data_IF_615632815491
#
_entry.id   IF_615632815491
#
_cell.length_a   1.000
_cell.length_b   1.000
_cell.length_c   1.000
_cell.angle_alpha   90.00
_cell.angle_beta   90.00
_cell.angle_gamma   90.00
#
_symmetry.space_group_name_H-M   'P 1'
#
loop_
_entity.id
_entity.type
_entity.pdbx_description
1 polymer ?
#
# COMPACT_ATOMS: atom_id res chain seq x y z
N UNK A 1 26.40 7.61 14.12
CA UNK A 1 24.84 7.00 14.01
C UNK A 1 24.61 7.23 12.88
N UNK A 2 24.18 8.19 12.33
CA UNK A 2 23.55 8.60 11.09
C UNK A 2 24.14 8.29 9.59
N UNK A 3 25.39 8.28 9.55
CA UNK A 3 26.71 8.45 8.84
C UNK A 3 26.78 6.29 8.81
N UNK A 4 26.64 5.81 10.08
CA UNK A 4 26.39 4.16 9.63
C UNK A 4 25.07 3.92 8.66
N UNK A 5 24.04 4.13 9.36
CA UNK A 5 22.53 4.16 8.99
C UNK A 5 23.06 4.73 6.83
N UNK A 6 23.41 5.48 6.67
CA UNK A 6 23.52 6.19 5.34
C UNK A 6 24.44 5.55 4.78
N UNK A 7 25.59 4.66 4.85
CA UNK A 7 26.54 3.34 4.28
C UNK A 7 25.63 2.27 3.86
N UNK A 8 24.95 1.83 4.94
CA UNK A 8 24.29 0.70 5.08
C UNK A 8 22.68 0.80 4.02
N UNK A 9 22.46 1.95 3.98
CA UNK A 9 21.11 2.24 3.26
C UNK A 9 22.00 2.13 1.33
N UNK A 10 22.95 3.24 1.61
CA UNK A 10 23.69 3.11 -0.09
C UNK A 10 24.23 1.51 -0.36
N UNK A 11 24.81 0.54 0.58
CA UNK A 11 25.01 -1.07 0.20
C UNK A 11 23.65 -1.58 -0.28
N UNK A 12 22.41 -1.36 0.52
CA UNK A 12 21.73 -2.23 -0.37
C UNK A 12 20.81 -1.89 -1.29
N UNK A 13 21.36 -0.43 -1.41
CA UNK A 13 20.50 0.13 -2.48
C UNK A 13 21.70 -0.34 -3.91
N UNK A 14 23.00 0.35 -3.83
CA UNK A 14 24.18 -0.88 -4.07
C UNK A 14 23.68 -2.83 -4.82
N UNK A 15 23.08 -2.95 -3.89
CA UNK A 15 22.54 -4.21 -4.22
C UNK A 15 21.71 -4.20 -5.38
N UNK A 16 20.42 -3.19 -5.03
CA UNK A 16 19.31 -3.50 -5.41
C UNK A 16 20.17 -3.33 -7.33
N UNK A 17 20.58 -2.49 -7.21
CA UNK A 17 21.50 -2.02 -8.55
C UNK A 17 22.27 -3.53 -8.99
N UNK A 18 22.83 -3.94 -8.66
CA UNK A 18 23.74 -5.34 -8.48
C UNK A 18 22.84 -6.60 -9.29
N UNK A 19 21.68 -6.91 -8.24
CA UNK A 19 20.44 -7.28 -9.01
C UNK A 19 19.75 -7.16 -9.98
N UNK A 20 19.35 -6.00 -10.66
CA UNK A 20 19.11 -5.36 -11.51
C UNK A 20 19.43 -4.92 -12.97
N UNK A 21 20.62 -4.43 -12.71
CA UNK A 21 21.19 -3.60 -13.69
C UNK A 21 22.59 -4.38 -14.31
N UNK A 22 23.14 -5.48 -13.49
CA UNK A 22 24.35 -6.32 -13.61
C UNK A 22 23.72 -7.61 -14.16
N UNK A 23 24.33 -8.34 -14.62
CA UNK A 23 24.31 -10.23 -15.49
C UNK A 23 25.28 -10.80 -14.45
N UNK A 24 25.30 -10.43 -12.76
CA UNK A 24 26.26 -10.75 -12.08
C UNK A 24 25.49 -12.29 -11.69
N UNK A 25 24.06 -12.35 -11.42
CA UNK A 25 23.07 -12.96 -11.22
C UNK A 25 22.48 -13.67 -12.50
N UNK A 26 21.98 -15.00 -12.50
CA UNK A 26 21.23 -15.07 -13.54
C UNK A 26 19.95 -15.03 -13.69
N UNK A 27 18.68 -15.52 -14.93
CA UNK A 27 17.69 -15.04 -14.58
C UNK A 27 16.73 -16.00 -15.40
N UNK A 28 15.42 -16.58 -14.26
CA UNK A 28 15.00 -17.30 -14.68
C UNK A 28 13.34 -17.34 -15.03
N UNK A 29 12.92 -17.85 -15.81
CA UNK A 29 11.16 -18.08 -16.24
C UNK A 29 10.49 -18.39 -15.11
N UNK A 30 9.03 -17.25 -14.64
CA UNK A 30 8.19 -17.76 -13.83
C UNK A 30 7.63 -19.10 -14.20
N UNK A 31 7.32 -19.97 -13.07
CA UNK A 31 6.51 -21.09 -13.36
C UNK A 31 5.40 -20.95 -12.24
N UNK A 32 4.39 -20.72 -12.64
CA UNK A 32 3.17 -21.58 -11.62
C UNK A 32 2.74 -22.93 -11.94
N UNK A 33 2.78 -23.72 -10.85
CA UNK A 33 1.89 -24.60 -10.02
C UNK A 33 1.26 -24.28 -8.79
N UNK A 34 0.00 -24.59 -9.38
CA UNK A 34 -1.47 -24.41 -8.65
C UNK A 34 -1.27 -25.18 -7.12
N UNK A 35 -1.15 -26.29 -6.85
CA UNK A 35 -0.98 -27.08 -6.15
C UNK A 35 0.49 -26.61 -5.02
N UNK A 36 1.81 -26.33 -5.58
CA UNK A 36 2.47 -26.11 -4.99
C UNK A 36 2.30 -24.36 -4.51
N UNK A 37 1.28 -23.56 -5.19
CA UNK A 37 1.04 -22.44 -4.88
C UNK A 37 0.56 -22.10 -3.46
N UNK A 38 -0.59 -23.05 -3.28
CA UNK A 38 -1.90 -23.27 -2.21
C UNK A 38 -0.75 -24.30 -1.11
N UNK A 39 -0.21 -25.24 -1.00
CA UNK A 39 1.06 -25.65 -0.16
C UNK A 39 1.64 -24.71 0.39
N UNK A 40 2.34 -24.18 -0.31
CA UNK A 40 2.99 -23.15 0.45
C UNK A 40 2.34 -22.12 0.79
N UNK A 41 1.35 -21.55 0.26
CA UNK A 41 0.61 -20.58 1.51
C UNK A 41 -0.44 -21.41 2.67
N UNK A 42 -0.88 -22.43 2.58
CA UNK A 42 -0.97 -23.21 4.04
C UNK A 42 -0.24 -23.43 4.74
N UNK A 43 0.92 -23.46 4.03
CA UNK A 43 2.38 -23.95 4.99
C UNK A 43 2.31 -22.79 6.02
N UNK A 44 2.74 -21.51 5.15
CA UNK A 44 2.95 -20.26 6.38
C UNK A 44 1.58 -20.21 7.00
N UNK A 45 0.41 -20.50 6.64
CA UNK A 45 -0.93 -19.69 7.72
C UNK A 45 -0.43 -20.91 9.27
N UNK A 46 -0.12 -22.07 8.68
CA UNK A 46 -0.01 -22.95 9.55
C UNK A 46 0.96 -23.14 10.68
N UNK A 47 2.20 -22.91 10.02
CA UNK A 47 3.50 -22.48 11.06
C UNK A 47 3.38 -21.02 11.72
N UNK A 48 2.40 -20.02 11.02
CA UNK A 48 2.23 -18.64 11.46
C UNK A 48 1.18 -18.71 13.02
N UNK A 49 0.30 -19.70 12.48
CA UNK A 49 -0.77 -20.17 13.52
C UNK A 49 -0.38 -20.66 14.81
N UNK A 50 0.62 -21.78 14.34
CA UNK A 50 1.27 -22.15 15.89
C UNK A 50 2.22 -21.79 16.86
N UNK A 51 2.87 -20.88 15.63
CA UNK A 51 4.08 -20.16 16.57
C UNK A 51 4.00 -18.62 16.80
N UNK A 52 3.10 -18.22 16.54
CA UNK A 52 2.00 -16.30 16.50
C UNK A 52 0.92 -15.98 16.89
N UNK A 53 0.15 -16.79 17.52
CA UNK A 53 -1.07 -16.12 17.78
C UNK A 53 -0.58 -15.44 18.84
N UNK A 54 -1.71 -14.66 18.73
CA UNK A 54 -1.29 -13.55 19.85
C UNK A 54 -2.74 -12.87 20.69
N UNK A 55 -2.86 -13.19 21.91
CA UNK A 55 -4.05 -12.59 22.21
C UNK A 55 -4.28 -10.95 22.84
N UNK A 56 -4.74 -9.81 22.23
CA UNK A 56 -4.01 -8.39 22.60
C UNK A 56 -5.19 -8.05 23.36
N UNK A 57 -4.86 -7.34 24.67
CA UNK A 57 -5.79 -6.73 25.95
C UNK A 57 -5.67 -5.24 26.01
N UNK A 58 -5.86 -4.52 24.89
CA UNK A 58 -5.60 -3.19 24.56
C UNK A 58 -6.61 -2.43 24.63
N UNK A 59 -7.58 -1.08 25.73
CA UNK A 59 -8.24 -0.89 26.14
C UNK A 59 -8.46 0.63 24.78
N UNK A 60 -9.60 0.49 24.41
CA UNK A 60 -9.86 1.78 23.09
C UNK A 60 -9.47 2.60 23.64
N UNK A 61 -9.28 3.90 22.69
CA UNK A 61 -9.51 5.31 22.86
C UNK A 61 -10.49 5.54 23.19
N UNK A 62 -11.83 5.38 23.06
CA UNK A 62 -12.82 5.81 23.14
C UNK A 62 -13.79 5.47 23.93
N UNK A 63 -13.41 4.01 24.31
CA UNK A 63 -14.19 3.53 25.74
C UNK A 63 -13.07 3.06 26.30
N UNK A 64 -13.42 2.95 27.81
CA UNK A 64 -12.86 2.11 29.34
C UNK A 64 -12.64 0.60 29.04
N UNK A 65 -13.50 0.16 28.36
CA UNK A 65 -13.08 -1.30 28.03
C UNK A 65 -12.51 -1.51 26.81
N UNK A 66 -11.54 -2.47 27.00
CA UNK A 66 -11.36 -3.24 26.26
C UNK A 66 -11.61 -3.45 24.54
N UNK A 67 -12.49 -2.47 24.05
CA UNK A 67 -13.22 -2.47 22.87
C UNK A 67 -12.18 -2.46 21.69
N UNK A 68 -11.70 -3.45 20.52
CA UNK A 68 -10.36 -3.42 19.97
C UNK A 68 -11.55 -3.84 18.39
N UNK A 69 -13.01 -2.60 18.02
CA UNK A 69 -13.28 -2.49 16.43
C UNK A 69 -12.06 -2.24 15.57
N UNK A 70 -11.73 -3.05 14.49
CA UNK A 70 -10.22 -2.27 13.30
C UNK A 70 -9.41 -2.15 14.49
N UNK A 71 -8.62 -2.82 15.47
CA UNK A 71 -7.74 -2.36 16.00
C UNK A 71 -6.42 -2.75 14.97
N UNK A 72 -5.23 -1.27 15.45
CA UNK A 72 -3.74 -1.40 14.45
C UNK A 72 -3.50 -2.20 14.79
N UNK A 73 -3.60 -3.70 15.17
CA UNK A 73 -2.66 -5.24 15.55
C UNK A 73 -3.52 -5.58 14.14
N UNK A 74 -5.07 -5.70 13.73
CA UNK A 74 -5.74 -7.04 13.06
C UNK A 74 -5.42 -6.09 12.11
N UNK A 75 -5.25 -4.20 12.14
CA UNK A 75 -5.21 -3.70 10.60
C UNK A 75 -3.87 -4.18 9.54
N UNK A 76 -2.61 -4.19 10.81
CA UNK A 76 -1.31 -4.45 10.61
C UNK A 76 -1.22 -6.12 10.10
N UNK A 77 -1.90 -6.94 10.86
CA UNK A 77 -2.40 -8.15 10.24
C UNK A 77 -2.33 -8.20 8.47
N UNK A 78 -3.72 -7.99 8.40
CA UNK A 78 -4.48 -7.79 7.69
C UNK A 78 -3.23 -7.48 6.09
N UNK A 79 -2.44 -5.93 6.55
CA UNK A 79 -1.70 -5.62 5.54
C UNK A 79 -0.53 -6.83 4.93
N UNK A 80 -0.44 -7.74 6.30
CA UNK A 80 0.38 -8.30 6.25
C UNK A 80 0.52 -9.82 5.00
N UNK A 81 -1.54 -9.96 5.50
CA UNK A 81 -2.28 -10.99 4.29
C UNK A 81 -1.73 -10.63 2.81
N UNK A 82 -2.67 -9.10 2.47
CA UNK A 82 -2.46 -8.93 1.44
C UNK A 82 -0.90 -8.61 0.80
N UNK A 83 -0.15 -8.31 1.78
CA UNK A 83 1.20 -8.68 0.86
C UNK A 83 1.34 -9.82 0.91
N UNK A 84 1.58 -10.71 1.71
CA UNK A 84 1.76 -12.19 1.07
C UNK A 84 1.33 -12.48 -0.61
N UNK A 85 0.08 -12.20 -0.36
CA UNK A 85 -0.52 -12.36 -1.38
C UNK A 85 -0.19 -11.46 -3.01
N UNK A 86 0.34 -10.42 -2.47
CA UNK A 86 1.00 -9.71 -3.75
C UNK A 86 2.82 -10.73 -4.40
N UNK A 87 3.19 -10.70 -2.94
CA UNK A 87 4.47 -11.15 -3.54
C UNK A 87 4.83 -12.61 -4.00
N UNK A 88 3.51 -13.78 -3.59
CA UNK A 88 3.14 -14.87 -4.18
C UNK A 88 2.57 -14.84 -5.88
N UNK A 89 1.44 -14.10 -5.88
CA UNK A 89 1.15 -13.36 -7.51
C UNK A 89 2.40 -12.88 -8.06
N UNK A 90 3.36 -12.08 -8.04
CA UNK A 90 4.32 -11.50 -8.49
C UNK A 90 5.36 -12.60 -8.87
N UNK A 91 5.75 -13.46 -7.91
CA UNK A 91 6.97 -14.74 -7.75
C UNK A 91 6.47 -15.93 -9.01
N UNK A 92 5.18 -16.14 -8.91
CA UNK A 92 4.03 -17.42 -9.55
C UNK A 92 3.89 -17.26 -10.73
N UNK A 93 3.50 -15.78 -11.07
CA UNK A 93 3.04 -14.93 -12.27
C UNK A 93 1.46 -16.11 -12.02
N UNK A 94 1.14 -16.32 -10.78
CA UNK A 94 -0.75 -16.45 -10.64
C UNK A 94 -1.47 -15.96 -11.03
N UNK A 95 -1.73 -16.07 -12.20
CA UNK A 95 -2.94 -15.02 -12.89
C UNK A 95 -4.44 -15.58 -12.59
N UNK A 96 -4.23 -16.68 -11.98
CA UNK A 96 -5.96 -17.20 -11.57
C UNK A 96 -6.50 -15.45 -10.67
N UNK A 97 -4.98 -15.14 -9.33
CA UNK A 97 -5.65 -14.49 -8.23
C UNK A 97 -5.55 -13.29 -8.42
N UNK A 98 -5.37 -12.60 -9.24
CA UNK A 98 -5.31 -11.26 -10.26
C UNK A 98 -6.14 -10.74 -9.69
N UNK A 99 -7.79 -11.09 -9.77
CA UNK A 99 -9.08 -10.36 -9.22
C UNK A 99 -9.08 -10.26 -7.49
N UNK A 100 -8.41 -11.37 -6.97
CA UNK A 100 -7.93 -11.23 -5.56
C UNK A 100 -6.81 -9.69 -5.25
N UNK A 101 -5.65 -9.94 -6.20
CA UNK A 101 -4.88 -8.61 -6.02
C UNK A 101 -5.53 -7.54 -6.12
N UNK A 102 -6.40 -7.29 -7.16
CA UNK A 102 -6.95 -5.94 -7.18
C UNK A 102 -7.89 -5.94 -6.18
N UNK A 103 -8.47 -6.63 -5.44
CA UNK A 103 -9.19 -6.41 -3.84
C UNK A 103 -8.18 -5.96 -3.05
N UNK A 104 -6.82 -5.98 -3.07
CA UNK A 104 -6.10 -6.03 -1.79
C UNK A 104 -5.62 -4.99 -2.16
N UNK A 105 -5.88 -4.01 -3.46
CA UNK A 105 -5.19 -3.08 -3.92
C UNK A 105 -6.26 -2.12 -3.11
N UNK A 106 -7.16 -2.04 -3.89
CA UNK A 106 -8.42 -1.64 -2.85
C UNK A 106 -8.46 -1.45 -1.93
N UNK A 107 -8.42 -2.66 -0.56
CA UNK A 107 -8.20 -2.60 0.49
C UNK A 107 -7.21 -1.92 1.23
N UNK A 108 -5.85 -1.83 0.73
CA UNK A 108 -5.00 -0.85 0.34
C UNK A 108 -5.65 0.80 0.52
N UNK A 109 -6.29 1.08 -0.53
CA UNK A 109 -6.97 2.39 -0.70
C UNK A 109 -7.66 2.69 0.22
N UNK A 110 -8.43 1.73 0.78
CA UNK A 110 -9.70 1.87 1.41
C UNK A 110 -8.77 2.48 3.05
N UNK A 111 -8.13 1.30 3.31
CA UNK A 111 -7.47 1.91 4.44
C UNK A 111 -6.79 2.89 4.96
N UNK A 112 -6.20 3.38 3.40
CA UNK A 112 -5.68 4.86 3.45
C UNK A 112 -6.35 5.78 3.76
N UNK A 113 -7.94 6.07 3.47
CA UNK A 113 -9.05 6.86 3.14
C UNK A 113 -9.07 6.46 5.10
N UNK A 114 -9.47 5.88 5.57
CA UNK A 114 -10.02 5.29 6.88
C UNK A 114 -8.79 5.77 7.97
N UNK A 115 -8.23 5.58 7.74
CA UNK A 115 -6.90 5.71 8.68
C UNK A 115 -6.56 6.83 8.65
N UNK A 116 -5.90 7.98 7.48
CA UNK A 116 -5.74 9.50 7.19
C UNK A 116 -7.17 10.29 8.09
N UNK A 117 -8.23 10.04 7.98
CA UNK A 117 -9.52 10.71 7.67
C UNK A 117 -10.02 10.39 9.92
N UNK A 118 -9.52 9.35 9.97
CA UNK A 118 -9.64 9.34 11.10
C UNK A 118 -8.54 9.95 12.54
N UNK A 119 -7.08 10.03 11.90
CA UNK A 119 -6.32 10.94 12.54
C UNK A 119 -7.16 11.95 12.43
N UNK A 120 -6.64 12.66 11.14
CA UNK A 120 -7.13 14.21 10.82
C UNK A 120 -8.62 14.49 11.42
N UNK A 121 -9.62 13.79 11.73
CA UNK A 121 -10.76 14.24 12.27
C UNK A 121 -10.77 14.13 13.92
N UNK A 122 -10.72 12.75 14.31
CA UNK A 122 -9.85 12.81 15.65
C UNK A 122 -9.37 13.28 16.50
N UNK A 123 -8.20 13.87 15.91
CA UNK A 123 -6.95 14.27 16.66
C UNK A 123 -6.95 16.07 16.30
N UNK A 124 -7.76 16.63 15.42
CA UNK A 124 -7.39 17.66 14.45
C UNK A 124 -6.09 18.16 14.61
N UNK A 125 -5.11 17.53 14.31
CA UNK A 125 -3.65 17.44 14.22
C UNK A 125 -3.53 17.84 12.82
N UNK A 126 -3.82 19.25 12.18
CA UNK A 126 -3.19 19.99 10.55
C UNK A 126 -1.54 20.27 10.81
N UNK A 127 -0.86 19.36 11.45
CA UNK A 127 0.44 19.56 11.47
C UNK A 127 1.41 19.10 10.03
N UNK A 128 1.97 20.13 9.60
CA UNK A 128 3.11 20.00 8.51
C UNK A 128 3.62 18.44 8.67
N UNK A 129 4.17 18.88 10.06
CA UNK A 129 5.36 17.74 10.83
C UNK A 129 4.68 16.00 10.07
N UNK A 130 3.65 16.13 10.56
CA UNK A 130 2.65 15.00 10.51
C UNK A 130 3.14 14.80 8.88
N UNK A 131 2.01 15.49 8.44
CA UNK A 131 1.95 15.04 7.42
C UNK A 131 3.28 14.68 6.47
N UNK A 132 4.39 15.45 6.46
CA UNK A 132 5.69 15.40 6.16
C UNK A 132 6.36 14.16 6.66
N UNK A 133 5.96 13.61 7.80
CA UNK A 133 6.53 12.21 8.05
C UNK A 133 5.71 11.10 7.53
N UNK A 134 4.52 11.13 7.02
CA UNK A 134 3.32 10.20 6.12
C UNK A 134 3.91 10.17 4.40
N UNK A 135 4.69 11.53 4.19
CA UNK A 135 5.17 11.35 3.03
C UNK A 135 6.42 10.77 2.44
N UNK A 136 7.12 11.10 4.20
CA UNK A 136 8.56 10.22 3.61
C UNK A 136 8.46 8.46 3.82
N UNK A 137 7.43 8.37 5.05
CA UNK A 137 7.75 6.87 5.08
C UNK A 137 6.83 6.30 3.50
N UNK A 138 5.91 6.98 2.93
CA UNK A 138 5.45 6.44 1.97
C UNK A 138 6.53 6.11 0.54
N UNK A 139 7.79 7.99 0.33
CA UNK A 139 8.30 7.86 -0.75
C UNK A 139 9.38 7.21 -0.09
N UNK A 140 10.48 7.54 0.43
CA UNK A 140 11.96 7.52 0.73
C UNK A 140 12.34 6.72 0.05
N UNK A 141 11.85 5.10 0.14
CA UNK A 141 12.87 4.11 -0.34
C UNK A 141 12.19 4.14 -1.78
N UNK A 142 11.48 4.28 -2.23
CA UNK A 142 11.09 4.71 -3.34
C UNK A 142 11.68 5.62 -4.39
N UNK A 143 12.07 7.01 -3.91
CA UNK A 143 12.66 7.91 -4.28
C UNK A 143 14.45 7.46 -4.60
N UNK A 144 14.73 6.53 -3.34
CA UNK A 144 15.91 5.85 -3.84
C UNK A 144 16.58 4.82 -4.41
N UNK A 145 15.27 4.30 -4.68
CA UNK A 145 15.14 3.44 -6.04
C UNK A 145 15.28 3.92 -7.60
N UNK A 146 14.40 5.39 -7.51
CA UNK A 146 14.46 5.73 -8.42
C UNK A 146 15.35 6.71 -8.47
N UNK A 147 16.40 7.04 -8.27
CA UNK A 147 18.01 7.68 -8.34
C UNK A 147 18.60 6.84 -8.53
N UNK A 148 18.70 5.45 -8.12
CA UNK A 148 20.12 4.72 -8.19
C UNK A 148 19.50 3.50 -9.61
N UNK A 149 18.13 3.32 -9.80
CA UNK A 149 18.07 2.88 -10.97
C UNK A 149 18.03 3.51 -12.00
N UNK A 150 17.36 4.42 -11.87
CA UNK A 150 16.68 5.35 -13.16
C UNK A 150 15.32 4.57 -13.45
N UNK A 151 14.53 4.40 -12.53
CA UNK A 151 12.79 3.78 -12.81
C UNK A 151 12.52 5.16 -12.68
N UNK A 152 11.08 4.72 -13.41
CA UNK A 152 10.13 5.86 -13.29
C UNK A 152 9.07 5.78 -11.99
N UNK A 153 8.70 6.31 -11.46
CA UNK A 153 8.12 6.43 -10.26
C UNK A 153 6.81 5.44 -10.14
N UNK A 154 6.16 5.42 -10.84
CA UNK A 154 4.83 4.44 -11.80
C UNK A 154 5.53 3.09 -11.98
N UNK A 155 6.53 2.22 -11.97
CA UNK A 155 7.05 1.48 -12.13
C UNK A 155 6.60 1.00 -10.49
N UNK A 156 6.65 1.31 -9.46
CA UNK A 156 5.97 1.17 -8.05
C UNK A 156 4.53 2.02 -7.34
N UNK A 157 4.13 1.82 -8.35
CA UNK A 157 2.46 2.46 -8.70
C UNK A 157 1.81 2.68 -7.31
N UNK A 158 1.99 1.63 -6.54
CA UNK A 158 0.87 1.42 -4.75
C UNK A 158 1.93 2.85 -4.40
N UNK A 159 2.72 3.31 -4.69
CA UNK A 159 3.21 4.40 -3.81
C UNK A 159 2.66 5.95 -4.29
N UNK A 160 2.68 6.11 -5.11
CA UNK A 160 1.70 7.34 -6.06
C UNK A 160 0.54 7.20 -5.91
N UNK A 161 0.17 6.26 -5.91
CA UNK A 161 -1.50 5.59 -5.55
C UNK A 161 -1.73 5.95 -4.06
N UNK A 162 -0.96 5.56 -3.09
CA UNK A 162 -1.02 6.13 -1.54
C UNK A 162 -0.87 7.42 -1.11
N UNK A 163 0.07 8.04 -2.03
CA UNK A 163 0.75 9.55 -1.81
C UNK A 163 -0.68 10.40 -2.24
N UNK A 164 -1.52 10.45 -3.70
CA UNK A 164 -2.19 11.15 -4.24
C UNK A 164 -3.16 10.71 -3.17
N UNK A 165 -3.85 9.78 -2.61
CA UNK A 165 -5.30 9.61 -1.86
C UNK A 165 -4.51 10.08 -0.34
N UNK A 166 -3.76 10.05 0.10
CA UNK A 166 -3.44 10.87 1.34
C UNK A 166 -3.61 12.31 1.16
N UNK A 167 -3.10 12.75 -0.14
CA UNK A 167 -3.22 14.34 -0.49
C UNK A 167 -4.58 14.44 -0.38
N UNK A 168 -5.51 13.93 -1.10
CA UNK A 168 -7.04 14.43 -1.34
C UNK A 168 -7.81 13.73 -0.03
N UNK A 169 -7.50 13.44 1.03
CA UNK A 169 -7.97 12.98 2.37
C UNK A 169 -7.48 14.52 3.29
N UNK A 170 -6.50 14.45 3.01
CA UNK A 170 -5.37 15.89 4.20
C UNK A 170 -6.75 17.15 3.28
N UNK A 171 -6.32 17.35 2.27
CA UNK A 171 -7.36 18.90 1.74
C UNK A 171 -8.42 18.69 1.69
N UNK A 172 -9.47 17.26 2.01
CA UNK A 172 -10.69 17.32 2.34
C UNK A 172 -11.16 17.47 3.51
N UNK A 173 -10.40 17.12 4.14
CA UNK A 173 -10.39 17.43 5.97
C UNK A 173 -10.07 19.14 6.33
N UNK A 174 -9.10 19.17 5.43
CA UNK A 174 -8.09 20.52 5.62
C UNK A 174 -8.46 21.67 5.58
N UNK A 175 -9.16 21.94 4.28
CA UNK A 175 -10.14 22.81 3.48
C UNK A 175 -11.58 23.10 4.29
N UNK A 176 -11.69 24.25 5.10
CA UNK A 176 -12.71 24.88 6.16
C UNK A 176 -13.04 23.79 6.82
N UNK A 177 -11.74 23.33 7.75
CA UNK A 177 -11.63 22.57 8.85
C UNK A 177 -12.42 23.63 10.20
N UNK A 178 -12.34 24.56 10.28
CA UNK A 178 -13.30 24.91 11.83
C UNK A 178 -14.91 24.75 11.28
N UNK A 179 -15.29 24.37 10.53
CA UNK A 179 -17.06 23.76 10.02
C UNK A 179 -16.79 22.17 10.32
N UNK A 180 -16.07 21.42 10.14
CA UNK A 180 -16.12 19.99 10.10
C UNK A 180 -16.92 19.01 11.17
N UNK A 181 -17.18 20.01 12.43
CA UNK A 181 -18.04 19.60 13.35
C UNK A 181 -19.46 19.72 13.18
N UNK A 182 -19.77 20.74 11.95
CA UNK A 182 -21.07 20.71 11.67
C UNK A 182 -21.45 19.50 10.26
N UNK A 183 -22.65 18.82 10.63
CA UNK A 183 -22.98 17.31 10.02
C UNK A 183 -23.06 17.65 8.58
N UNK A 184 -24.07 18.80 7.89
CA UNK A 184 -24.13 19.25 6.88
C UNK A 184 -22.81 19.66 6.00
N UNK A 185 -22.07 20.28 7.01
CA UNK A 185 -21.05 20.81 5.90
C UNK A 185 -20.18 19.39 5.71
N UNK A 186 -20.21 18.09 6.70
CA UNK A 186 -19.22 17.26 5.98
C UNK A 186 -20.44 16.45 5.28
N UNK A 187 -21.48 16.22 4.77
CA UNK A 187 -22.44 15.66 4.06
C UNK A 187 -21.76 16.50 3.08
N UNK A 188 -22.06 17.85 2.62
CA UNK A 188 -21.66 18.45 1.41
C UNK A 188 -20.53 18.26 1.09
N UNK A 189 -19.27 18.22 1.64
CA UNK A 189 -18.06 18.00 1.17
C UNK A 189 -17.79 16.66 1.00
N UNK A 190 -18.50 15.23 1.48
CA UNK A 190 -18.58 13.92 0.50
C UNK A 190 -19.31 14.21 -0.94
N UNK A 191 -20.37 15.19 -0.89
CA UNK A 191 -21.28 14.80 -2.01
C UNK A 191 -19.80 16.38 -3.01
N UNK A 192 -19.61 16.65 -2.87
CA UNK A 192 -18.67 17.53 -3.69
C UNK A 192 -17.29 16.77 -4.05
N UNK A 193 -16.75 16.21 -3.14
CA UNK A 193 -16.10 14.68 -3.05
C UNK A 193 -16.68 13.27 -4.27
N UNK A 194 -17.45 13.35 -4.08
CA UNK A 194 -17.93 12.38 -5.48
C UNK A 194 -18.32 12.63 -6.70
N UNK A 195 -19.24 14.04 -6.71
CA UNK A 195 -18.83 14.78 -7.88
C UNK A 195 -17.99 15.12 -8.62
N UNK A 196 -16.96 15.27 -7.75
CA UNK A 196 -15.38 15.57 -8.28
C UNK A 196 -14.92 14.28 -8.83
N UNK A 197 -14.99 13.03 -8.01
CA UNK A 197 -14.39 11.76 -8.92
C UNK A 197 -15.39 11.62 -10.08
N UNK A 198 -16.58 11.48 -10.27
CA UNK A 198 -17.77 11.73 -11.82
C UNK A 198 -16.81 12.75 -12.39
N UNK A 199 -16.67 13.96 -12.57
CA UNK A 199 -15.83 14.73 -13.02
C UNK A 199 -14.70 14.27 -13.88
N UNK A 200 -13.65 14.26 -13.02
CA UNK A 200 -12.28 13.82 -13.19
C UNK A 200 -12.24 12.38 -13.91
N UNK A 201 -13.04 11.06 -13.56
CA UNK A 201 -12.84 10.17 -14.23
C UNK A 201 -13.47 9.58 -15.48
N UNK A 202 -15.38 10.41 -15.34
CA UNK A 202 -15.86 9.73 -16.27
C UNK A 202 -16.23 10.57 -17.37
N UNK A 203 -15.54 11.69 -17.06
CA UNK A 203 -16.12 13.31 -18.24
C UNK A 203 -14.79 12.68 -19.06
N UNK A 204 -14.95 12.60 -20.40
CA UNK A 204 -14.02 12.37 -21.38
C UNK A 204 -13.17 13.34 -21.42
N UNK A 205 -11.44 13.77 -21.60
CA UNK A 205 -10.50 14.31 -21.30
C UNK A 205 -10.10 15.45 -20.22
N UNK A 206 -11.18 15.38 -19.13
CA UNK A 206 -10.73 16.05 -18.27
C UNK A 206 -9.83 15.73 -17.13
N UNK A 207 -9.47 14.02 -17.06
CA UNK A 207 -8.71 13.71 -16.29
C UNK A 207 -7.55 14.37 -17.35
N UNK A 208 -7.33 13.76 -18.52
CA UNK A 208 -6.20 14.30 -19.41
C UNK A 208 -5.37 15.86 -19.31
N UNK A 209 -6.39 16.56 -19.25
CA UNK A 209 -5.94 18.22 -19.17
C UNK A 209 -5.08 18.49 -17.62
N UNK A 210 -5.93 17.47 -16.38
CA UNK A 210 -5.78 17.69 -15.40
C UNK A 210 -4.52 17.21 -14.96
N UNK A 211 -3.92 16.10 -15.32
CA UNK A 211 -2.73 15.34 -15.19
C UNK A 211 -1.90 15.64 -15.72
N UNK A 212 -2.07 16.30 -16.98
CA UNK A 212 -0.81 16.71 -18.00
C UNK A 212 0.46 17.45 -17.53
N UNK A 213 0.45 18.50 -16.66
CA UNK A 213 1.11 19.14 -15.56
C UNK A 213 2.28 18.30 -14.97
N UNK A 214 1.38 16.71 -14.61
CA UNK A 214 2.56 15.87 -13.67
C UNK A 214 3.17 14.88 -14.53
N UNK A 215 3.02 15.07 -15.63
CA UNK A 215 3.73 14.21 -16.66
C UNK A 215 5.01 13.76 -16.11
N UNK A 216 6.04 14.79 -15.55
CA UNK A 216 6.98 14.27 -15.50
C UNK A 216 7.59 13.57 -14.11
N UNK A 217 6.15 13.50 -13.37
CA UNK A 217 6.19 12.27 -12.03
C UNK A 217 5.98 11.29 -12.35
N UNK A 218 4.18 11.28 -13.37
CA UNK A 218 3.58 10.42 -13.03
C UNK A 218 3.24 9.69 -14.67
N UNK A 219 3.97 9.93 -15.37
CA UNK A 219 4.67 9.41 -16.64
C UNK A 219 4.99 8.04 -16.67
N UNK A 220 4.70 7.05 -17.37
CA UNK A 220 5.46 5.55 -16.96
C UNK A 220 6.20 5.68 -18.42
N UNK A 221 7.48 5.07 -18.50
CA UNK A 221 8.48 4.85 -19.43
C UNK A 221 8.86 3.73 -20.00
N UNK A 222 7.89 2.82 -19.40
CA UNK A 222 8.27 1.47 -19.78
C UNK A 222 8.23 1.09 -21.76
N UNK A 223 9.60 0.59 -21.57
CA UNK A 223 9.16 -0.20 -23.32
C UNK A 223 8.56 -0.75 -23.78
N UNK A 224 7.47 -1.36 -23.46
CA UNK A 224 6.66 -2.30 -23.75
C UNK A 224 5.39 -1.69 -24.21
N UNK A 225 5.19 0.19 -23.28
CA UNK A 225 4.31 1.05 -24.31
C UNK A 225 4.22 1.47 -25.15
N UNK A 226 5.47 2.07 -25.72
CA UNK A 226 5.81 2.55 -26.95
C UNK A 226 5.33 0.98 -28.16
N UNK A 227 5.54 -0.09 -27.70
CA UNK A 227 5.27 -1.10 -28.42
C UNK A 227 3.37 -1.11 -28.97
N UNK A 228 2.86 -0.63 -27.79
CA UNK A 228 1.17 -0.16 -27.29
C UNK A 228 0.70 0.32 -27.78
N UNK A 229 1.61 1.41 -27.88
CA UNK A 229 1.06 2.68 -28.53
C UNK A 229 0.02 3.84 -27.39
N UNK A 230 0.50 3.07 -26.25
CA UNK A 230 -0.28 3.84 -24.81
C UNK A 230 0.52 5.30 -24.64
N UNK A 231 -0.35 6.06 -24.45
CA UNK A 231 -0.36 7.61 -23.41
C UNK A 231 0.68 7.46 -22.41
N UNK A 232 1.42 8.43 -22.32
CA UNK A 232 3.09 8.18 -20.75
C UNK A 232 1.46 8.08 -19.95
N UNK A 233 0.33 8.94 -19.54
CA UNK A 233 -0.12 8.46 -18.41
C UNK A 233 -1.54 7.58 -18.00
N UNK A 234 -1.15 6.55 -19.18
CA UNK A 234 -2.03 5.28 -19.22
C UNK A 234 -2.18 4.39 -18.02
N UNK A 235 -1.03 4.05 -17.64
CA UNK A 235 -0.78 3.23 -16.03
C UNK A 235 -1.70 4.32 -14.75
N UNK A 236 -1.24 5.71 -14.68
CA UNK A 236 -1.73 6.27 -13.86
C UNK A 236 -3.88 6.40 -13.72
N UNK A 237 -4.09 6.66 -14.88
CA UNK A 237 -5.79 6.54 -15.39
C UNK A 237 -5.82 5.25 -15.18
N UNK A 238 -5.75 4.19 -15.60
CA UNK A 238 -6.20 2.73 -14.92
C UNK A 238 -5.85 2.36 -13.60
N UNK A 239 -4.77 2.43 -12.68
CA UNK A 239 -4.79 2.51 -11.61
C UNK A 239 -5.82 3.41 -10.53
N UNK A 240 -5.89 4.48 -11.09
CA UNK A 240 -6.63 5.67 -10.53
C UNK A 240 -7.86 5.47 -10.93
N UNK A 241 -8.37 4.99 -11.49
CA UNK A 241 -9.28 5.06 -12.46
C UNK A 241 -10.28 3.36 -11.38
N UNK A 242 -9.31 2.73 -11.42
CA UNK A 242 -9.94 1.37 -10.49
C UNK A 242 -10.45 1.60 -9.20
N UNK A 243 -9.73 2.36 -8.31
CA UNK A 243 -9.73 2.74 -7.08
C UNK A 243 -10.21 3.95 -6.69
N UNK A 244 -10.81 4.26 -7.65
CA UNK A 244 -11.64 6.26 -7.83
C UNK A 244 -12.42 6.35 -6.42
N UNK A 245 -13.48 5.13 -6.06
CA UNK A 245 -14.43 5.70 -4.71
C UNK A 245 -14.28 4.91 -3.99
N UNK A 246 -12.83 3.96 -3.14
CA UNK A 246 -12.98 3.29 -1.99
C UNK A 246 -12.37 3.64 -1.34
N UNK A 247 -11.55 4.71 -1.44
CA UNK A 247 -10.78 5.71 -0.46
C UNK A 247 -11.92 6.90 0.08
N UNK A 248 -13.40 6.97 -0.64
CA UNK A 248 -14.18 7.92 -0.22
C UNK A 248 -14.92 7.08 0.87
N UNK A 249 -15.09 5.67 0.85
CA UNK A 249 -16.02 4.82 1.33
C UNK A 249 -14.98 4.70 2.78
N UNK A 250 -13.79 4.29 2.50
CA UNK A 250 -12.71 4.31 3.58
C UNK A 250 -12.91 5.60 4.93
N UNK A 251 -13.15 6.64 4.18
CA UNK A 251 -13.52 8.23 4.73
C UNK A 251 -14.71 7.87 5.73
N UNK A 252 -15.91 7.33 4.82
CA UNK A 252 -17.14 7.57 5.57
C UNK A 252 -17.25 6.55 6.56
N UNK A 253 -16.46 4.80 6.32
CA UNK A 253 -16.61 4.51 7.76
C UNK A 253 -15.61 4.79 8.70
N UNK A 254 -14.90 5.37 8.47
CA UNK A 254 -14.38 6.42 9.60
C UNK A 254 -14.79 7.35 9.83
N UNK A 255 -15.87 8.08 9.33
CA UNK A 255 -17.23 9.11 10.37
C UNK A 255 -17.67 8.08 11.04
N UNK A 256 -18.44 6.99 10.52
CA UNK A 256 -19.41 6.11 11.31
C UNK A 256 -18.79 5.32 12.66
N UNK A 257 -17.67 5.41 12.50
CA UNK A 257 -16.77 4.20 13.65
C UNK A 257 -17.28 4.57 14.85
N UNK A 258 -17.23 5.93 15.40
CA UNK A 258 -17.75 5.98 16.47
C UNK A 258 -19.18 5.45 16.78
N UNK A 259 -19.88 5.43 15.93
CA UNK A 259 -21.50 4.80 16.16
C UNK A 259 -21.16 3.77 16.67
N UNK A 260 -20.32 3.02 15.43
CA UNK A 260 -20.26 1.33 14.81
C UNK A 260 -19.79 0.78 16.44
N UNK A 261 -18.74 1.89 17.22
CA UNK A 261 -18.01 1.11 18.27
C UNK A 261 -19.16 1.03 19.79
N UNK A 262 -20.23 2.29 19.73
CA UNK A 262 -20.74 2.01 20.68
C UNK A 262 -22.23 1.11 20.26
N UNK A 263 -22.76 0.66 18.54
CA UNK A 263 -23.40 -0.15 18.45
C UNK A 263 -22.97 -1.62 19.01
N UNK A 264 -21.68 -2.00 18.91
CA UNK A 264 -21.32 -3.28 19.40
C UNK A 264 -20.80 -3.12 20.92
N UNK A 265 -20.30 -2.25 21.53
CA UNK A 265 -20.49 -2.06 22.91
C UNK A 265 -22.04 -2.70 23.33
N UNK A 266 -23.32 -2.00 22.93
CA UNK A 266 -24.54 -2.44 23.01
C UNK A 266 -24.68 -4.10 22.80
N UNK A 267 -24.25 -4.55 21.62
CA UNK A 267 -24.43 -5.66 21.24
C UNK A 267 -23.91 -6.69 22.17
N UNK A 268 -22.28 -6.33 22.82
CA UNK A 268 -21.56 -7.05 23.83
C UNK A 268 -22.31 -6.93 25.10
N UNK A 269 -22.92 -5.92 25.59
CA UNK A 269 -23.60 -5.78 26.68
C UNK A 269 -24.92 -6.50 26.65
N UNK A 270 -25.96 -6.98 25.54
CA UNK A 270 -27.38 -8.02 25.20
C UNK A 270 -27.60 -8.81 25.88
N UNK A 271 -28.59 -9.48 26.53
CA UNK A 271 -28.88 -10.80 26.46
C UNK A 271 -28.32 -11.72 25.42
N UNK A 272 -28.22 -12.73 25.98
CA UNK A 272 -26.94 -13.66 25.37
C UNK A 272 -28.12 -14.52 24.23
N UNK A 273 -29.26 -15.12 24.15
CA UNK A 273 -30.13 -14.99 23.00
C UNK A 273 -29.94 -13.94 21.87
N UNK A 274 -29.98 -12.49 22.25
CA UNK A 274 -30.07 -11.55 21.34
C UNK A 274 -28.90 -11.23 21.04
N UNK A 275 -27.96 -11.58 21.85
CA UNK A 275 -26.31 -11.08 20.64
C UNK A 275 -25.90 -12.13 20.03
N UNK A 276 -26.12 -13.38 20.40
CA UNK A 276 -25.95 -14.96 19.60
C UNK A 276 -26.69 -14.39 18.05
N UNK A 277 -28.15 -14.31 18.39
CA UNK A 277 -29.00 -14.04 17.12
C UNK A 277 -28.75 -12.81 16.05
N UNK A 278 -28.35 -11.28 17.01
CA UNK A 278 -27.45 -10.11 15.66
C UNK A 278 -26.16 -10.64 15.33
N UNK A 279 -25.53 -11.46 16.13
CA UNK A 279 -24.45 -11.71 15.22
C UNK A 279 -24.48 -12.83 14.11
N UNK A 280 -25.21 -14.05 14.23
CA UNK A 280 -25.31 -14.78 13.44
C UNK A 280 -25.85 -13.90 12.53
N UNK A 281 -27.00 -12.99 12.72
CA UNK A 281 -27.67 -12.76 10.94
C UNK A 281 -26.21 -12.02 10.29
N UNK A 282 -25.61 -10.88 11.08
CA UNK A 282 -24.44 -9.93 10.66
C UNK A 282 -23.50 -11.32 10.03
N UNK A 283 -23.39 -12.40 10.77
CA UNK A 283 -22.09 -13.57 9.80
C UNK A 283 -23.11 -13.87 8.78
N UNK A 284 -24.38 -14.92 8.83
CA UNK A 284 -25.03 -15.11 7.49
C UNK A 284 -25.34 -13.94 6.18
N UNK A 285 -25.69 -12.36 6.73
CA UNK A 285 -25.90 -11.05 5.59
C UNK A 285 -24.45 -10.61 4.78
N UNK A 286 -23.13 -10.99 5.73
CA UNK A 286 -22.38 -10.53 5.12
C UNK A 286 -21.80 -11.69 4.27
N UNK A 287 -21.57 -13.00 4.80
CA UNK A 287 -21.13 -13.98 3.98
C UNK A 287 -21.70 -14.24 2.71
N UNK A 288 -23.17 -14.35 2.78
CA UNK A 288 -24.46 -14.00 1.35
C UNK A 288 -23.80 -12.83 0.50
N UNK A 289 -23.33 -11.70 0.90
CA UNK A 289 -23.00 -10.68 -0.07
C UNK A 289 -21.58 -10.88 -0.51
N UNK A 290 -20.57 -11.68 0.30
CA UNK A 290 -19.80 -12.17 -0.51
C UNK A 290 -19.99 -13.40 -1.36
N UNK A 291 -20.30 -14.22 -0.80
CA UNK A 291 -20.77 -15.32 -1.72
C UNK A 291 -21.33 -14.85 -3.07
N UNK A 292 -22.76 -13.96 -3.11
CA UNK A 292 -23.15 -13.97 -4.43
C UNK A 292 -21.96 -12.65 -5.17
N UNK A 293 -21.37 -11.62 -4.79
CA UNK A 293 -20.39 -11.07 -5.53
C UNK A 293 -18.60 -12.35 -5.70
N UNK A 294 -18.86 -13.17 -5.08
CA UNK A 294 -17.76 -13.99 -5.91
C UNK A 294 -18.78 -15.01 -7.20
N UNK A 295 -19.59 -15.51 -7.16
CA UNK A 295 -20.31 -15.80 -8.25
C UNK A 295 -21.02 -14.76 -9.36
N UNK A 296 -21.14 -13.86 -8.90
CA UNK A 296 -21.73 -12.77 -10.36
C UNK A 296 -20.55 -11.85 -10.66
N UNK A 297 -19.72 -11.80 -9.86
CA UNK A 297 -18.53 -10.18 -10.33
C UNK A 297 -17.32 -11.11 -10.20
N UNK A 298 -16.66 -11.64 -9.04
CA UNK A 298 -15.22 -11.95 -9.13
C UNK A 298 -14.55 -13.17 -10.25
N UNK A 299 -15.77 -14.27 -10.52
CA UNK A 299 -15.17 -14.95 -11.41
C UNK A 299 -14.78 -14.58 -12.79
N UNK A 300 -15.65 -13.50 -13.16
CA UNK A 300 -15.70 -12.80 -13.97
C UNK A 300 -14.35 -12.50 -14.77
N UNK A 301 -13.58 -12.58 -15.96
CA UNK A 301 -12.39 -12.26 -16.72
C UNK A 301 -11.48 -10.65 -16.26
N UNK A 302 -10.63 -10.59 -16.25
CA UNK A 302 -9.78 -9.43 -15.39
C UNK A 302 -10.48 -8.29 -16.29
N UNK A 303 -10.80 -8.09 -17.64
CA UNK A 303 -10.95 -7.20 -18.58
C UNK A 303 -12.39 -6.68 -17.97
N UNK A 304 -13.37 -7.66 -17.82
CA UNK A 304 -14.99 -7.18 -17.29
C UNK A 304 -14.88 -7.20 -16.18
N UNK A 305 -14.13 -7.35 -15.18
CA UNK A 305 -13.73 -7.57 -13.85
C UNK A 305 -13.49 -6.02 -13.33
N UNK A 306 -12.61 -5.24 -14.30
CA UNK A 306 -11.95 -4.41 -14.01
C UNK A 306 -13.04 -3.06 -14.16
N UNK A 307 -14.07 -3.08 -15.14
CA UNK A 307 -15.00 -2.07 -15.30
C UNK A 307 -15.87 -2.69 -14.31
N UNK A 308 -15.79 -3.64 -13.44
CA UNK A 308 -17.02 -3.84 -12.03
C UNK A 308 -16.07 -3.21 -11.04
N UNK A 309 -15.43 -3.71 -10.90
CA UNK A 309 -14.70 -3.35 -9.24
C UNK A 309 -14.23 -1.99 -9.30
N UNK A 310 -14.21 -0.84 -9.51
CA UNK A 310 -14.63 0.52 -8.59
C UNK A 310 -15.32 0.83 -7.92
N UNK A 311 -17.04 0.41 -8.36
CA UNK A 311 -18.16 -0.04 -7.79
C UNK A 311 -18.41 -1.12 -6.66
N UNK A 312 -17.74 -2.07 -6.81
CA UNK A 312 -18.24 -3.27 -5.98
C UNK A 312 -17.25 -3.74 -5.28
N UNK A 313 -15.94 -3.41 -5.30
CA UNK A 313 -14.48 -3.69 -4.22
C UNK A 313 -15.16 -3.72 -3.14
N UNK A 314 -15.86 -2.92 -2.67
CA UNK A 314 -16.05 -2.15 -1.26
C UNK A 314 -17.20 -3.58 -0.25
N UNK A 315 -17.78 -4.59 -1.31
CA UNK A 315 -18.25 -5.56 -1.03
C UNK A 315 -17.70 -6.55 -0.12
N UNK A 316 -16.31 -7.19 -0.43
CA UNK A 316 -15.70 -7.96 -0.18
C UNK A 316 -15.01 -7.47 1.06
N UNK A 317 -14.63 -6.52 0.74
CA UNK A 317 -14.04 -5.37 2.35
C UNK A 317 -15.00 -5.23 3.53
N UNK A 318 -15.89 -4.94 3.41
CA UNK A 318 -17.03 -4.74 4.32
C UNK A 318 -17.42 -6.16 4.79
N UNK A 319 -17.95 -6.92 4.49
CA UNK A 319 -18.24 -8.63 4.77
C UNK A 319 -16.87 -9.00 5.43
N UNK A 320 -15.76 -9.11 4.90
CA UNK A 320 -14.18 -9.19 5.92
C UNK A 320 -14.13 -8.18 7.12
N UNK A 321 -14.65 -7.23 6.94
CA UNK A 321 -14.49 -6.00 7.93
C UNK A 321 -15.75 -6.41 9.45
N UNK A 322 -16.79 -7.11 8.80
CA UNK A 322 -18.31 -7.58 9.56
C UNK A 322 -17.55 -8.82 9.85
N UNK A 323 -17.21 -9.47 9.40
CA UNK A 323 -17.02 -11.06 10.08
C UNK A 323 -15.88 -11.13 11.19
N UNK A 324 -15.00 -9.91 10.63
CA UNK A 324 -13.60 -10.19 11.35
C UNK A 324 -14.33 -9.63 12.97
N UNK A 325 -15.00 -8.65 13.21
CA UNK A 325 -15.20 -7.73 14.28
C UNK A 325 -16.36 -8.13 14.68
N UNK A 326 -17.08 -9.50 13.87
CA UNK A 326 -18.45 -10.28 15.13
C UNK A 326 -18.58 -10.30 16.18
N UNK A 327 -17.18 -11.09 16.75
CA UNK A 327 -16.97 -11.23 18.32
C UNK A 327 -15.66 -10.65 18.93
N UNK A 328 -15.60 -10.60 20.37
CA UNK A 328 -14.43 -10.12 21.13
C UNK A 328 -13.32 -11.30 20.81
N UNK A 329 -13.63 -12.67 20.61
CA UNK A 329 -12.28 -13.69 20.24
C UNK A 329 -11.64 -12.99 18.73
N UNK A 330 -12.58 -13.00 17.79
CA UNK A 330 -11.70 -12.73 16.53
C UNK A 330 -11.57 -11.17 16.30
N UNK A 331 -11.83 -10.14 17.31
CA UNK A 331 -11.05 -8.70 17.52
C UNK A 331 -9.54 -8.81 18.60
N UNK A 332 -9.52 -10.10 19.67
CA UNK A 332 -8.30 -9.74 20.39
C UNK A 332 -7.18 -10.74 19.44
N UNK A 333 -7.41 -11.96 18.69
CA UNK A 333 -6.66 -12.93 18.15
C UNK A 333 -5.98 -12.31 16.88
N UNK A 334 -4.83 -12.09 16.94
CA UNK A 334 -4.08 -12.03 15.71
C UNK A 334 -2.56 -12.89 15.19
N UNK A 335 -2.59 -12.85 14.14
CA UNK A 335 -1.43 -13.73 13.56
C UNK A 335 -0.04 -12.51 13.55
N UNK A 336 0.88 -12.74 14.62
CA UNK A 336 1.80 -12.12 14.68
C UNK A 336 2.99 -11.75 13.79
N UNK A 337 3.32 -12.94 12.95
CA UNK A 337 4.33 -13.09 11.70
C UNK A 337 3.75 -12.06 10.54
N UNK A 338 1.86 -12.19 10.36
CA UNK A 338 1.59 -11.64 9.09
C UNK A 338 1.31 -9.62 10.03
N UNK A 339 1.03 -9.68 11.06
CA UNK A 339 1.34 -8.30 11.52
C UNK A 339 2.85 -7.76 11.80
N UNK A 340 3.87 -8.21 11.58
CA UNK A 340 5.09 -8.01 11.58
C UNK A 340 5.23 -7.49 10.31
N UNK A 341 5.34 -8.74 8.96
CA UNK A 341 5.30 -8.16 7.81
C UNK A 341 4.52 -7.14 7.09
N UNK A 342 3.54 -7.26 7.58
CA UNK A 342 2.14 -5.64 7.74
C UNK A 342 3.08 -4.14 7.79
N UNK A 343 4.08 -3.98 9.03
CA UNK A 343 4.96 -3.31 9.30
C UNK A 343 5.59 -2.64 7.95
N UNK A 344 6.56 -3.81 7.77
CA UNK A 344 7.40 -3.80 6.83
C UNK A 344 7.04 -3.96 5.15
N UNK A 345 5.67 -4.11 5.32
CA UNK A 345 4.87 -4.35 4.00
C UNK A 345 5.30 -3.24 2.57
N UNK A 346 5.43 -2.43 2.75
CA UNK A 346 5.71 -1.13 1.16
C UNK A 346 7.52 -1.27 1.29
N UNK A 347 8.47 -2.34 2.20
CA UNK A 347 9.57 -2.42 2.14
C UNK A 347 9.56 -3.51 1.00
N UNK A 348 9.31 -4.46 2.16
CA UNK A 348 8.76 -5.56 0.68
C UNK A 348 8.38 -5.62 -0.26
N UNK A 349 7.26 -5.03 -0.70
CA UNK A 349 6.70 -5.09 -1.65
C UNK A 349 7.90 -3.87 -2.79
N UNK A 350 8.23 -3.08 -2.67
CA UNK A 350 9.57 -2.63 -3.47
C UNK A 350 10.86 -3.50 -3.52
N UNK A 351 11.11 -4.03 -2.53
CA UNK A 351 12.23 -4.92 -2.78
C UNK A 351 12.19 -6.02 -3.16
N UNK A 352 10.45 -6.91 -3.78
CA UNK A 352 10.83 -7.65 -4.98
C UNK A 352 11.19 -7.38 -5.87
N UNK A 353 10.82 -6.16 -6.50
CA UNK A 353 10.89 -5.86 -7.65
C UNK A 353 12.41 -6.11 -8.29
N UNK A 354 13.42 -5.73 -7.29
CA UNK A 354 15.12 -6.58 -7.69
C UNK A 354 15.59 -7.36 -6.62
N UNK A 355 15.16 -8.04 -5.96
CA UNK A 355 15.84 -9.12 -5.16
C UNK A 355 14.94 -10.42 -5.68
N UNK A 356 13.44 -10.56 -5.63
CA UNK A 356 13.05 -11.27 -6.32
C UNK A 356 12.72 -11.69 -7.67
N UNK A 357 12.41 -10.56 -8.51
CA UNK A 357 11.85 -10.25 -9.61
C UNK A 357 13.33 -9.36 -10.60
N UNK A 358 13.33 -9.73 -11.45
CA UNK A 358 14.44 -8.91 -12.52
C UNK A 358 13.62 -8.29 -13.89
N UNK A 359 14.15 -7.73 -14.09
CA UNK A 359 13.31 -6.87 -15.72
C UNK A 359 14.10 -6.94 -16.70
N UNK A 360 13.73 -7.17 -17.85
CA UNK A 360 14.41 -7.56 -19.13
C UNK A 360 14.91 -5.97 -19.62
N UNK A 361 14.39 -5.25 -19.40
CA UNK A 361 14.88 -3.75 -19.57
C UNK A 361 14.77 -2.46 -18.53
N UNK A 362 15.61 -2.02 -18.47
CA UNK A 362 15.28 -0.38 -17.57
C UNK A 362 13.92 -0.26 -17.25
N UNK A 363 12.84 0.20 -16.41
CA UNK A 363 11.89 0.80 -16.01
C UNK A 363 11.06 -0.14 -16.86
N UNK A 364 11.13 -1.72 -17.40
CA UNK A 364 10.28 -2.46 -17.93
C UNK A 364 9.54 -3.24 -16.64
N UNK A 365 8.27 -3.88 -16.99
CA UNK A 365 7.96 -4.56 -15.81
C UNK A 365 8.43 -5.78 -15.31
N UNK A 366 8.87 -6.52 -14.20
CA UNK A 366 9.71 -7.00 -14.18
C UNK A 366 8.99 -8.94 -14.48
N UNK A 367 8.96 -9.55 -15.66
CA UNK A 367 8.80 -10.75 -16.04
C UNK A 367 9.25 -12.16 -16.21
N UNK A 368 10.92 -11.55 -15.42
CA UNK A 368 11.59 -12.63 -15.07
C UNK A 368 11.92 -12.72 -13.16
N UNK A 369 12.33 -14.05 -12.95
CA UNK A 369 12.78 -14.24 -11.89
C UNK A 369 14.73 -14.44 -11.47
N UNK A 370 14.89 -13.80 -10.23
CA UNK A 370 16.43 -13.11 -9.57
C UNK A 370 16.83 -15.02 -9.35
N UNK A 371 17.81 -15.75 -10.19
CA UNK A 371 18.37 -16.88 -9.75
C UNK A 371 19.75 -16.87 -9.30
N UNK A 372 20.32 -17.27 -7.77
CA UNK A 372 20.96 -17.31 -7.11
C UNK A 372 21.68 -18.85 -6.83
N UNK A 373 20.59 -19.55 -6.66
CA UNK A 373 20.95 -21.47 -7.35
C UNK A 373 20.47 -21.73 -8.15
N UNK A 374 21.46 -21.62 -9.39
CA UNK A 374 20.70 -21.99 -10.59
C UNK A 374 19.99 -23.51 -10.41
N UNK A 375 19.45 -24.37 -11.58
CA UNK A 375 18.25 -25.40 -11.68
C UNK A 375 17.54 -26.07 -10.15
N UNK A 376 17.74 -25.16 -9.08
CA UNK A 376 16.88 -25.57 -7.46
C UNK A 376 16.13 -24.42 -7.51
N UNK A 377 14.71 -24.32 -8.28
CA UNK A 377 13.63 -23.19 -7.81
C UNK A 377 13.34 -22.81 -6.66
N UNK A 378 13.17 -24.22 -5.76
CA UNK A 378 12.56 -23.69 -4.74
C UNK A 378 13.64 -23.27 -3.53
N UNK A 379 15.02 -24.25 -3.85
CA UNK A 379 16.23 -23.80 -2.73
C UNK A 379 16.34 -21.90 -3.38
N UNK A 380 16.67 -21.52 -4.42
CA UNK A 380 16.41 -20.27 -4.94
C UNK A 380 15.41 -19.66 -4.52
N UNK A 381 14.12 -19.69 -4.04
CA UNK A 381 12.90 -19.08 -3.72
C UNK A 381 13.21 -19.61 -2.22
N UNK A 382 13.65 -19.61 -1.50
CA UNK A 382 13.99 -20.40 0.27
C UNK A 382 15.04 -19.14 0.03
N UNK A 383 16.71 -19.50 -0.36
CA UNK A 383 17.61 -18.32 -0.25
C UNK A 383 16.95 -16.76 -0.59
N UNK A 384 16.15 -16.54 -1.74
CA UNK A 384 16.03 -15.25 -2.04
C UNK A 384 14.43 -14.19 -1.02
N UNK A 385 14.07 -15.25 -0.63
CA UNK A 385 12.61 -14.92 0.55
C UNK A 385 13.71 -14.79 1.80
N UNK A 386 14.66 -15.41 1.94
CA UNK A 386 15.48 -14.98 3.27
C UNK A 386 15.90 -13.70 3.16
N UNK A 387 16.86 -13.59 1.87
CA UNK A 387 17.29 -12.02 1.67
C UNK A 387 16.54 -10.90 1.66
N UNK A 388 15.09 -11.63 0.99
CA UNK A 388 14.36 -10.40 0.45
C UNK A 388 13.36 -9.55 2.09
N UNK A 389 13.47 -10.62 2.66
CA UNK A 389 12.79 -10.16 4.24
C UNK A 389 14.12 -9.64 5.48
N UNK A 390 15.59 -10.66 5.16
CA UNK A 390 15.81 -9.51 5.89
C UNK A 390 16.77 -7.73 5.58
N UNK A 391 16.58 -8.25 3.80
CA UNK A 391 16.79 -6.21 2.90
C UNK A 391 15.52 -5.77 3.55
N UNK A 392 14.04 -5.96 3.40
CA UNK A 392 12.94 -5.48 3.62
C UNK A 392 13.15 -5.25 5.22
N UNK A 393 13.45 -5.58 6.26
CA UNK A 393 12.86 -5.18 7.99
C UNK A 393 14.25 -3.85 7.90
N UNK A 394 15.50 -4.10 7.20
CA UNK A 394 16.82 -3.14 7.20
C UNK A 394 16.11 -1.99 6.64
N UNK A 395 15.64 -1.96 5.75
CA UNK A 395 15.50 -0.89 4.86
C UNK A 395 13.93 -0.11 5.79
N UNK A 396 13.18 -0.66 6.92
CA UNK A 396 12.25 -0.09 7.08
C UNK A 396 12.69 0.47 8.50
N UNK A 397 13.56 -0.08 8.67
CA UNK A 397 14.51 0.46 10.08
C UNK A 397 15.25 1.59 9.56
N UNK A 398 16.05 2.14 8.66
CA UNK A 398 17.00 3.15 8.52
C UNK A 398 15.65 4.23 8.10
N UNK A 399 14.98 3.77 7.03
CA UNK A 399 13.45 4.59 6.89
C UNK A 399 12.86 5.74 7.87
N UNK A 400 12.72 4.84 8.96
CA UNK A 400 12.05 5.10 10.42
C UNK A 400 13.50 6.22 10.88
N UNK A 401 14.84 5.71 10.64
CA UNK A 401 16.06 6.43 11.45
C UNK A 401 16.23 7.95 10.87
N UNK A 402 15.85 7.46 9.45
CA UNK A 402 16.45 9.20 8.22
C UNK A 402 15.05 9.84 8.18
N UNK A 403 13.63 9.11 9.12
CA UNK A 403 12.67 9.94 9.20
C UNK A 403 12.76 10.61 10.51
N UNK A 404 12.93 9.86 10.98
CA UNK A 404 13.31 10.82 13.22
C UNK A 404 14.67 11.88 12.68
N UNK A 405 15.36 11.79 12.19
CA UNK A 405 16.64 12.76 11.27
C UNK A 405 16.15 13.85 10.70
N UNK A 406 15.91 13.51 9.68
CA UNK A 406 15.04 14.53 8.74
C UNK A 406 13.62 15.15 8.56
N UNK A 407 13.37 14.53 9.34
CA UNK A 407 11.62 14.93 9.38
C UNK A 407 11.17 15.08 11.82
N UNK A 408 11.60 15.81 11.85
CA UNK A 408 11.55 15.59 13.70
C UNK A 408 10.04 16.15 13.24
N UNK A 409 9.26 15.64 14.71
CA UNK A 409 7.87 15.74 15.02
C UNK A 409 8.02 17.35 16.00
N UNK A 410 6.90 17.52 15.53
CA UNK A 410 6.54 19.32 15.85
C UNK A 410 7.67 20.68 15.94
N UNK A 411 8.86 20.35 14.88
CA UNK A 411 9.69 21.06 14.68
C UNK A 411 9.31 21.85 12.84
N UNK A 412 8.84 22.65 12.71
CA UNK A 412 8.23 23.06 11.51
C UNK A 412 9.60 23.82 10.87
N UNK A 413 10.26 24.26 11.65
CA UNK A 413 11.16 25.39 10.83
C UNK A 413 12.49 24.18 10.71
N UNK A 414 12.58 23.46 11.59
CA UNK A 414 13.91 22.46 11.29
C UNK A 414 13.59 21.87 10.01
N UNK A 415 12.20 21.22 9.77
CA UNK A 415 11.98 20.08 8.98
C UNK A 415 12.11 21.39 7.38
N UNK A 416 11.46 22.57 7.56
CA UNK A 416 11.94 23.71 6.36
C UNK A 416 13.77 23.41 5.99
N UNK A 417 14.43 23.48 7.06
CA UNK A 417 15.41 23.67 6.88
C UNK A 417 16.46 22.85 5.88
N UNK A 418 16.02 21.57 6.74
CA UNK A 418 16.48 20.52 6.07
C UNK A 418 16.18 19.99 4.24
N UNK A 419 14.15 20.37 4.37
CA UNK A 419 14.20 20.44 3.13
C UNK A 419 14.81 21.51 2.10
N UNK A 420 15.45 22.35 2.85
CA UNK A 420 16.28 23.74 1.88
C UNK A 420 17.33 23.13 1.31
N UNK A 421 18.11 22.64 2.86
CA UNK A 421 19.53 21.78 2.80
C UNK A 421 19.95 20.93 1.62
N UNK A 422 18.67 19.79 1.83
CA UNK A 422 18.48 18.84 0.92
C UNK A 422 18.27 18.82 -0.67
N UNK A 423 17.54 20.13 -1.04
CA UNK A 423 17.21 20.92 -2.05
C UNK A 423 18.50 21.41 -2.51
N UNK A 424 19.35 22.16 -1.71
CA UNK A 424 20.28 22.63 -2.34
C UNK A 424 21.46 21.59 -2.43
N UNK A 425 21.51 20.26 -1.90
CA UNK A 425 22.63 18.98 -2.16
C UNK A 425 22.19 19.04 -3.13
N UNK A 426 21.03 18.53 -3.55
CA UNK A 426 20.52 18.06 -4.59
C UNK A 426 21.01 18.34 -6.31
N UNK A 427 20.55 19.75 -6.06
CA UNK A 427 20.69 21.04 -7.05
C UNK A 427 22.32 20.77 -7.39
N UNK A 428 22.99 20.72 -6.34
CA UNK A 428 24.50 20.80 -6.98
C UNK A 428 25.10 19.67 -6.98
N UNK A 429 24.64 18.14 -6.45
CA UNK A 429 24.88 17.11 -7.28
C UNK A 429 24.20 17.23 -8.75
N UNK A 430 22.85 17.61 -8.85
CA UNK A 430 22.55 17.63 -10.59
C UNK A 430 23.02 18.59 -11.10
N UNK A 431 23.93 19.50 -10.64
CA UNK A 431 24.89 20.70 -11.80
C UNK A 431 26.18 19.76 -11.87
N UNK A 432 26.50 18.91 -10.87
CA UNK A 432 27.95 18.50 -10.82
C UNK A 432 27.67 17.15 -11.54
N UNK A 433 26.78 16.73 -11.57
CA UNK A 433 26.02 15.47 -12.67
C UNK A 433 26.33 15.72 -14.27
N UNK A 434 25.45 16.96 -14.20
CA UNK A 434 25.07 17.40 -15.72
C UNK A 434 26.51 17.77 -16.55
N UNK A 435 27.68 18.55 -16.11
CA UNK A 435 28.98 19.06 -16.00
C UNK A 435 29.51 17.40 -16.44
N UNK A 436 29.79 16.81 -15.54
CA UNK A 436 30.27 15.00 -15.98
C UNK A 436 29.96 14.71 -16.92
N UNK A 437 28.53 14.80 -17.08
CA UNK A 437 27.56 14.45 -18.62
C UNK A 437 27.91 14.43 -19.65
N UNK A 438 28.13 16.25 -19.59
CA UNK A 438 28.66 16.94 -20.90
C UNK A 438 30.14 17.15 -21.16
N UNK A 439 30.77 17.04 -19.78
CA UNK A 439 32.30 17.19 -20.31
C UNK A 439 32.76 15.86 -21.44
N UNK A 440 33.01 16.57 -22.37
CA UNK A 440 33.33 14.83 -23.82
C UNK A 440 34.04 13.72 -22.87
N UNK A 441 33.93 12.70 -23.85
CA UNK A 441 34.75 11.30 -23.98
C UNK A 441 36.35 11.56 -24.38
N UNK A 442 36.66 13.13 -24.31
CA UNK A 442 38.03 13.38 -25.05
C UNK A 442 39.29 13.50 -23.78
N UNK A 443 39.06 13.30 -22.94
CA UNK A 443 40.14 13.33 -21.87
C UNK A 443 40.23 12.38 -20.55
N UNK A 444 40.14 10.81 -21.32
CA UNK A 444 39.73 10.27 -20.54
C UNK A 444 41.04 8.97 -20.91
#
# INVERSE_FOLDING_TARGET
MLLRAACEFGFLLAYFYICDRTDIFESSKKSYNRDLFFFLLFLLIMVSAITSFKIHLDKSPFSVKPLLFLNRHQTEEWKGWMQVIFLMYHYFAAREIYNVGRVCVAAYVWMTGFGNFSYYYVRKDFSFSRFAQMMWRLNFLVFGCCIVLDNSYMLYYICPLHTFFSLTVYGFVGILNKYNEIRSVIAVKFLACFLIVIIVWEIPGVFDVLWKPFTFILGYKDPNRLAEQLPPMYEWHFRTGLDRYIWILGMLYAFYYPTAEKWIEKLDEAKLKRRILIKTTIVVTSSMAAYLWYEYIFKLDSITYNKYHPYTSWIPITAYICIRNVTQSTRSYTLLVFGWIGKISLDTYISQFHIWLRSNAPDAQPKLLLTIIPDYPLLNFMLTTIILMAASYRLSELTNTFKTAFVPSKDNKRIMYNMISGGAIMGILYSLSFVFLKVPPVLV
#
